data_IF_094892852995
#
_entry.id   IF_094892852995
#
_cell.length_a   1.000
_cell.length_b   1.000
_cell.length_c   1.000
_cell.angle_alpha   90.00
_cell.angle_beta   90.00
_cell.angle_gamma   90.00
#
_symmetry.space_group_name_H-M   'P 1'
#
loop_
_entity.id
_entity.type
_entity.pdbx_description
1 polymer ?
#
# COMPACT_ATOMS: atom_id res chain seq x y z
N UNK A 1 -18.38 7.73 -6.68
CA UNK A 1 -17.88 7.73 -5.17
C UNK A 1 -16.55 9.00 -5.18
N UNK A 2 -16.98 9.55 -4.04
CA UNK A 2 -16.04 10.84 -3.68
C UNK A 2 -14.56 10.73 -3.48
N UNK A 3 -13.68 11.41 -4.37
CA UNK A 3 -12.21 11.12 -3.74
C UNK A 3 -11.66 11.40 -2.51
N UNK A 4 -12.73 12.07 -1.92
CA UNK A 4 -11.97 12.16 -0.07
C UNK A 4 -12.66 11.03 0.49
N UNK A 5 -13.71 10.47 0.01
CA UNK A 5 -14.77 9.05 0.22
C UNK A 5 -13.42 7.82 0.29
N UNK A 6 -12.52 7.69 -0.96
CA UNK A 6 -11.99 6.55 -1.59
C UNK A 6 -10.45 6.81 -0.61
N UNK A 7 -10.21 8.27 -0.20
CA UNK A 7 -8.99 8.66 0.30
C UNK A 7 -8.93 7.96 1.94
N UNK A 8 -10.33 8.24 2.81
CA UNK A 8 -10.97 8.10 4.08
C UNK A 8 -11.26 6.85 3.93
N UNK A 9 -11.45 6.01 3.35
CA UNK A 9 -11.55 4.49 3.13
C UNK A 9 -10.15 3.61 3.27
N UNK A 10 -9.19 4.26 2.45
CA UNK A 10 -7.92 3.63 2.13
C UNK A 10 -7.02 4.38 3.40
N UNK A 11 -7.11 5.09 4.05
CA UNK A 11 -6.37 5.77 5.07
C UNK A 11 -7.07 4.61 6.53
N UNK A 12 -8.37 4.57 6.64
CA UNK A 12 -9.09 3.38 7.58
C UNK A 12 -8.51 2.35 7.17
N UNK A 13 -8.25 2.01 6.56
CA UNK A 13 -7.96 0.30 6.11
C UNK A 13 -6.39 0.08 6.47
N UNK A 14 -5.77 1.14 6.70
CA UNK A 14 -4.12 1.23 6.67
C UNK A 14 -4.01 1.37 7.91
N UNK A 15 -4.60 1.90 8.83
CA UNK A 15 -5.03 2.56 10.39
C UNK A 15 -5.25 0.97 10.77
N UNK A 16 -6.48 0.36 10.54
CA UNK A 16 -6.49 -0.91 10.86
C UNK A 16 -5.56 -2.15 10.64
N UNK A 17 -5.01 -2.26 9.73
CA UNK A 17 -3.78 -2.95 9.35
C UNK A 17 -2.51 -2.48 10.26
N UNK A 18 -2.53 -1.64 10.56
CA UNK A 18 -1.31 -1.29 11.68
C UNK A 18 -1.98 -1.83 13.12
N UNK A 19 -2.99 -1.36 13.49
CA UNK A 19 -3.49 -2.40 14.75
C UNK A 19 -3.03 -3.34 14.73
N UNK A 20 -3.71 -4.13 13.37
CA UNK A 20 -3.70 -5.81 13.42
C UNK A 20 -1.89 -6.07 13.59
N UNK A 21 -1.56 -5.84 12.96
CA UNK A 21 0.22 -5.67 13.42
C UNK A 21 0.88 -5.71 14.51
N UNK A 22 -0.16 -4.94 15.54
CA UNK A 22 0.72 -4.41 16.19
C UNK A 22 -0.03 -5.86 17.12
N UNK A 23 -1.57 -6.19 17.42
CA UNK A 23 -1.86 -7.12 18.11
C UNK A 23 -1.12 -8.49 17.96
N UNK A 24 -0.70 -8.53 17.02
CA UNK A 24 0.12 -10.21 16.35
C UNK A 24 1.59 -10.07 16.85
N UNK A 25 2.03 -8.89 16.78
CA UNK A 25 4.02 -8.83 17.62
C UNK A 25 3.79 -8.70 19.08
N UNK A 26 2.30 -8.35 19.79
CA UNK A 26 2.15 -8.17 20.68
C UNK A 26 2.10 -9.43 21.65
N UNK A 27 1.42 -10.64 21.01
CA UNK A 27 0.89 -11.96 20.95
C UNK A 27 2.08 -12.86 20.83
N UNK A 28 3.03 -12.59 19.48
CA UNK A 28 3.92 -13.54 19.33
C UNK A 28 5.15 -13.29 20.39
N UNK A 29 5.32 -11.82 20.56
CA UNK A 29 6.34 -11.46 22.01
C UNK A 29 6.02 -12.20 22.98
N UNK A 30 4.81 -12.49 23.89
CA UNK A 30 4.36 -12.76 25.02
C UNK A 30 4.77 -14.56 24.75
N UNK A 31 4.89 -14.90 23.60
CA UNK A 31 5.31 -16.39 22.81
C UNK A 31 6.51 -16.80 23.02
N UNK A 32 7.83 -15.86 22.85
CA UNK A 32 8.74 -16.06 22.32
C UNK A 32 9.75 -16.62 23.33
N UNK A 33 9.33 -16.97 24.61
CA UNK A 33 9.60 -17.92 25.28
C UNK A 33 9.42 -19.36 25.62
N UNK A 34 8.44 -20.08 24.90
CA UNK A 34 8.08 -20.39 24.54
C UNK A 34 8.36 -21.37 22.90
N UNK A 35 8.10 -20.36 22.18
CA UNK A 35 8.77 -20.33 21.02
C UNK A 35 9.87 -19.60 20.42
N UNK A 36 11.52 -19.47 20.39
CA UNK A 36 12.01 -18.84 20.52
C UNK A 36 12.20 -18.40 18.88
N UNK A 37 11.73 -18.64 18.18
CA UNK A 37 11.61 -18.48 16.32
C UNK A 37 10.83 -17.44 15.97
N UNK A 38 9.89 -16.98 17.13
CA UNK A 38 8.96 -16.05 17.04
C UNK A 38 9.24 -14.61 17.04
N UNK A 39 10.86 -14.57 17.63
CA UNK A 39 11.48 -13.41 17.88
C UNK A 39 11.75 -12.96 16.57
N UNK A 40 12.67 -13.43 15.55
CA UNK A 40 12.61 -12.99 14.45
C UNK A 40 11.38 -12.65 13.61
N UNK A 41 10.61 -13.08 13.83
CA UNK A 41 8.97 -13.18 12.72
C UNK A 41 8.39 -11.86 14.04
N UNK A 42 8.38 -11.72 15.00
CA UNK A 42 7.30 -10.63 15.89
C UNK A 42 8.61 -9.34 15.52
N UNK A 43 9.67 -9.21 15.03
CA UNK A 43 10.33 -8.18 14.60
C UNK A 43 9.89 -7.66 13.16
N UNK A 44 9.41 -8.86 12.35
CA UNK A 44 9.06 -8.57 11.03
C UNK A 44 7.84 -7.95 11.08
N UNK A 45 6.89 -8.09 12.01
CA UNK A 45 5.61 -7.48 12.19
C UNK A 45 5.70 -6.13 12.36
N UNK A 46 6.44 -5.89 13.53
CA UNK A 46 6.87 -4.48 14.33
C UNK A 46 7.13 -3.74 13.14
N UNK A 47 7.94 -3.86 12.37
CA UNK A 47 8.47 -3.82 11.35
C UNK A 47 7.82 -2.97 9.97
N UNK A 48 6.70 -4.12 9.47
CA UNK A 48 5.32 -3.90 8.55
C UNK A 48 4.55 -2.84 9.03
N UNK A 49 4.33 -2.68 10.60
CA UNK A 49 3.68 -1.65 11.43
C UNK A 49 4.24 -0.41 11.21
N UNK A 50 5.51 -0.57 11.08
CA UNK A 50 5.48 1.00 10.67
C UNK A 50 5.57 1.26 9.08
N UNK A 51 5.85 0.53 8.77
CA UNK A 51 5.43 0.64 6.80
C UNK A 51 3.94 1.36 7.19
N UNK A 52 2.70 1.17 7.46
CA UNK A 52 1.42 0.99 7.66
C UNK A 52 1.25 2.20 8.24
N UNK A 53 2.15 2.63 9.54
CA UNK A 53 2.44 3.79 9.96
C UNK A 53 2.30 5.29 9.30
N UNK A 54 3.49 4.70 8.26
CA UNK A 54 4.34 6.04 7.50
C UNK A 54 2.97 6.12 6.34
N UNK A 55 2.10 5.68 6.33
CA UNK A 55 1.38 5.77 4.53
C UNK A 55 0.16 6.70 5.02
N UNK A 56 -0.28 7.05 5.96
CA UNK A 56 -1.54 7.88 5.83
C UNK A 56 -0.65 9.39 5.39
N UNK A 57 0.36 9.35 5.67
CA UNK A 57 1.25 10.88 5.73
C UNK A 57 1.42 10.91 4.24
N UNK A 58 1.69 9.75 3.58
CA UNK A 58 2.39 9.95 2.07
C UNK A 58 0.81 10.16 0.88
N UNK A 59 -0.21 9.63 1.44
CA UNK A 59 -1.29 9.51 0.77
C UNK A 59 -2.00 10.95 1.21
N UNK A 60 -1.96 11.81 2.20
CA UNK A 60 -1.98 12.94 2.25
C UNK A 60 -1.71 13.59 1.56
N UNK A 61 -0.01 14.12 1.22
CA UNK A 61 0.49 14.17 0.72
C UNK A 61 0.35 14.14 -1.17
N UNK A 62 -0.17 13.31 -1.56
CA UNK A 62 -0.45 12.89 -2.70
C UNK A 62 -2.01 13.39 -3.28
N UNK A 63 -2.50 13.38 -2.25
CA UNK A 63 -3.84 14.08 -2.43
C UNK A 63 -4.22 15.44 -2.37
N UNK A 64 -2.55 15.97 -1.92
CA UNK A 64 -2.83 17.25 -1.70
C UNK A 64 -1.89 18.36 -3.28
N UNK A 65 -1.33 17.00 -3.67
CA UNK A 65 -0.82 17.32 -5.55
C UNK A 65 -1.70 17.93 -6.42
N UNK A 66 -1.52 19.21 -6.38
CA UNK A 66 -2.26 20.46 -7.19
C UNK A 66 -1.51 20.41 -8.89
N UNK A 67 -1.74 19.68 -9.92
CA UNK A 67 -1.48 19.39 -10.84
C UNK A 67 -1.04 20.88 -11.35
N UNK A 68 -1.99 22.14 -11.41
CA UNK A 68 -1.78 23.48 -11.56
C UNK A 68 -0.50 24.06 -10.93
N UNK A 69 -0.42 23.53 -9.70
CA UNK A 69 1.00 24.60 -8.75
C UNK A 69 2.15 23.68 -9.25
N UNK A 70 1.75 22.33 -9.96
CA UNK A 70 3.43 21.29 -10.17
C UNK A 70 3.45 22.16 -11.93
N UNK A 71 2.74 22.28 -12.52
CA UNK A 71 3.11 22.77 -13.92
C UNK A 71 3.24 24.35 -14.13
N UNK A 72 3.75 25.07 -12.76
CA UNK A 72 4.37 26.64 -12.59
C UNK A 72 5.85 26.63 -12.11
N UNK A 73 5.94 25.75 -10.41
CA UNK A 73 6.91 25.83 -10.11
C UNK A 73 7.82 24.80 -9.85
N UNK A 74 8.88 25.23 -10.36
CA UNK A 74 10.28 24.24 -10.12
C UNK A 74 10.39 23.40 -9.09
N UNK A 75 10.01 24.17 -7.34
CA UNK A 75 10.01 23.43 -6.31
C UNK A 75 9.12 22.28 -6.43
N UNK A 76 7.91 22.40 -7.02
CA UNK A 76 7.06 21.64 -6.62
C UNK A 76 7.13 20.38 -8.02
N UNK A 77 7.97 20.18 -8.38
CA UNK A 77 8.56 19.27 -9.29
C UNK A 77 9.96 18.65 -8.47
N UNK A 78 11.10 19.30 -7.75
CA UNK A 78 11.35 18.71 -6.98
C UNK A 78 10.97 17.68 -6.05
N UNK A 79 10.08 18.42 -5.35
CA UNK A 79 9.13 17.72 -4.25
C UNK A 79 8.06 16.43 -4.94
N UNK A 80 7.83 16.35 -6.20
CA UNK A 80 7.60 15.41 -6.38
C UNK A 80 8.68 13.86 -6.65
N UNK A 81 9.82 14.68 -7.48
CA UNK A 81 10.70 13.62 -7.62
C UNK A 81 10.91 13.47 -6.37
N UNK A 82 11.05 13.65 -5.26
CA UNK A 82 11.57 13.25 -4.08
C UNK A 82 10.63 12.13 -3.41
N UNK A 83 9.46 12.74 -3.65
CA UNK A 83 8.06 11.89 -3.23
C UNK A 83 7.79 10.60 -4.05
N UNK A 84 8.22 10.68 -5.63
CA UNK A 84 8.83 9.03 -6.41
C UNK A 84 10.27 8.65 -5.69
N UNK A 85 11.13 9.15 -5.08
CA UNK A 85 11.88 8.08 -4.53
C UNK A 85 11.64 7.79 -3.54
N UNK A 86 10.86 8.42 -2.09
CA UNK A 86 10.48 7.92 -1.20
C UNK A 86 9.30 6.55 -1.63
N UNK A 87 9.01 6.61 -2.38
CA UNK A 87 7.55 5.71 -3.07
C UNK A 87 8.07 4.58 -3.57
N UNK A 88 9.25 4.49 -4.34
CA UNK A 88 9.99 3.31 -4.73
C UNK A 88 10.73 2.76 -3.28
N UNK A 89 11.58 3.54 -2.64
CA UNK A 89 12.24 2.90 -1.14
C UNK A 89 10.73 1.78 -0.51
N UNK A 90 9.58 2.84 -0.34
CA UNK A 90 8.94 1.76 0.06
C UNK A 90 7.82 0.36 -0.17
N UNK A 91 7.81 0.70 -1.79
CA UNK A 91 7.42 -0.24 -2.33
C UNK A 91 8.72 -1.51 -2.12
N UNK A 92 9.59 -0.76 -2.47
CA UNK A 92 10.99 -2.71 -2.43
C UNK A 92 10.92 -2.50 -0.68
N UNK A 93 10.59 -2.07 0.02
CA UNK A 93 10.67 -2.47 1.71
C UNK A 93 9.61 -3.09 2.01
N UNK A 94 8.38 -3.06 1.45
CA UNK A 94 7.30 -3.99 1.31
C UNK A 94 7.31 -5.28 1.00
N UNK A 95 8.31 -5.13 -0.25
CA UNK A 95 8.28 -6.29 -1.03
C UNK A 95 9.30 -7.37 -0.05
N UNK A 96 10.47 -6.72 0.53
CA UNK A 96 11.02 -7.28 1.29
C UNK A 96 10.04 -7.97 2.36
N UNK A 97 9.20 -7.06 3.70
CA UNK A 97 8.49 -7.76 4.51
C UNK A 97 7.65 -8.63 4.02
N UNK A 98 6.94 -8.57 2.71
CA UNK A 98 6.52 -9.85 2.18
C UNK A 98 7.20 -11.23 2.47
N UNK A 99 8.13 -11.09 1.81
CA UNK A 99 8.86 -12.55 1.48
C UNK A 99 9.67 -12.56 2.65
N UNK A 100 9.82 -11.77 3.83
CA UNK A 100 10.83 -12.28 4.88
C UNK A 100 9.94 -12.87 5.82
N UNK A 101 8.46 -11.92 6.37
CA UNK A 101 7.15 -12.51 6.91
C UNK A 101 6.72 -14.06 6.46
N UNK A 102 6.99 -14.62 5.31
CA UNK A 102 6.94 -15.68 4.88
C UNK A 102 7.90 -16.37 5.35
N UNK A 103 9.10 -16.34 5.13
CA UNK A 103 9.81 -17.06 5.66
C UNK A 103 10.46 -17.83 6.81
N UNK A 104 9.69 -16.80 7.63
CA UNK A 104 9.88 -16.72 9.09
C UNK A 104 9.19 -17.24 10.08
N UNK A 105 7.81 -17.11 8.98
CA UNK A 105 6.45 -17.85 9.53
C UNK A 105 7.06 -19.33 9.07
N UNK A 106 7.63 -19.61 7.97
CA UNK A 106 7.47 -21.33 7.58
C UNK A 106 8.13 -21.93 8.50
N UNK A 107 9.62 -21.00 9.12
CA UNK A 107 10.36 -21.92 9.72
C UNK A 107 9.65 -22.07 11.35
N UNK A 108 9.31 -21.09 11.83
CA UNK A 108 7.88 -21.18 12.77
C UNK A 108 7.58 -22.29 13.17
N UNK A 109 6.36 -22.26 11.59
CA UNK A 109 5.41 -23.59 11.40
C UNK A 109 6.52 -24.84 11.20
N UNK A 110 8.06 -25.26 10.86
CA UNK A 110 8.28 -26.03 10.76
C UNK A 110 8.87 -26.49 11.98
N UNK A 111 9.64 -26.11 12.95
CA UNK A 111 10.10 -26.16 14.08
C UNK A 111 9.46 -26.89 15.30
N UNK A 112 8.35 -25.95 15.20
CA UNK A 112 7.33 -25.96 16.79
C UNK A 112 5.54 -26.88 16.40
N UNK A 113 5.07 -26.63 14.89
CA UNK A 113 3.74 -26.68 14.52
C UNK A 113 3.70 -28.09 13.71
N UNK A 114 4.77 -28.54 12.61
CA UNK A 114 4.94 -29.31 11.79
C UNK A 114 3.91 -30.24 12.45
N UNK A 115 3.71 -30.76 13.57
CA UNK A 115 3.26 -32.21 13.49
C UNK A 115 2.39 -31.71 14.47
N UNK A 116 1.88 -30.42 14.99
CA UNK A 116 0.82 -30.02 15.67
C UNK A 116 -0.17 -28.64 15.05
N UNK A 117 -0.72 -29.40 14.16
CA UNK A 117 -1.44 -28.51 13.22
C UNK A 117 -2.80 -28.00 14.00
N UNK A 118 -2.91 -28.74 15.16
CA UNK A 118 -4.27 -28.28 15.72
C UNK A 118 -3.75 -27.28 16.96
N UNK A 119 -2.65 -27.10 17.16
CA UNK A 119 -2.63 -25.93 17.98
C UNK A 119 -3.16 -24.74 18.04
N UNK A 120 -4.17 -24.32 18.94
CA UNK A 120 -4.98 -23.01 18.88
C UNK A 120 -4.66 -21.97 18.57
N UNK A 121 -3.03 -21.51 19.21
CA UNK A 121 -2.09 -20.39 19.19
C UNK A 121 -1.67 -20.50 17.18
N UNK A 122 -1.31 -21.54 16.87
CA UNK A 122 -0.64 -21.86 15.34
C UNK A 122 -1.70 -21.60 14.58
N UNK A 123 -3.06 -22.35 15.04
CA UNK A 123 -3.62 -21.58 13.98
C UNK A 123 -4.38 -20.47 14.12
N UNK A 124 -4.79 -19.91 14.89
CA UNK A 124 -4.30 -17.85 15.39
C UNK A 124 -3.71 -17.45 14.30
N UNK A 125 -2.32 -17.64 14.25
CA UNK A 125 -1.55 -16.79 13.67
C UNK A 125 -1.02 -16.98 12.33
N UNK A 126 -1.69 -18.61 11.53
CA UNK A 126 -1.71 -19.01 10.39
C UNK A 126 -2.64 -17.60 9.73
N UNK A 127 -4.27 -17.61 10.66
CA UNK A 127 -5.28 -16.68 9.98
C UNK A 127 -4.53 -14.88 10.35
N UNK A 128 -3.70 -14.56 11.06
CA UNK A 128 -2.99 -14.06 10.95
C UNK A 128 -2.30 -13.25 9.84
N UNK A 129 -1.07 -14.47 10.05
CA UNK A 129 -0.16 -14.61 8.83
C UNK A 129 -0.66 -14.26 7.07
N UNK A 130 -2.03 -14.84 7.06
CA UNK A 130 -2.76 -14.98 5.83
C UNK A 130 -3.29 -13.23 5.29
N UNK A 131 -3.52 -12.83 6.61
CA UNK A 131 -4.18 -11.20 6.60
C UNK A 131 -3.12 -10.40 6.20
N UNK A 132 -2.21 -10.51 7.49
CA UNK A 132 -1.02 -9.69 7.28
C UNK A 132 -0.46 -9.78 5.38
N UNK A 133 0.08 -11.16 4.86
CA UNK A 133 0.53 -11.00 3.72
C UNK A 133 -0.60 -10.80 2.50
N UNK A 134 -1.54 -10.55 2.77
CA UNK A 134 -2.89 -9.75 1.72
C UNK A 134 -2.63 -8.36 1.48
N UNK A 135 -2.88 -8.05 3.33
CA UNK A 135 -2.65 -6.38 3.36
C UNK A 135 -1.44 -5.77 2.83
N UNK A 136 0.02 -6.36 3.00
CA UNK A 136 1.22 -5.95 2.71
C UNK A 136 1.25 -5.98 1.02
N UNK A 137 0.63 -7.05 0.38
CA UNK A 137 0.11 -7.01 -1.25
C UNK A 137 -0.56 -5.73 -1.34
N UNK A 138 -1.55 -5.68 -1.03
CA UNK A 138 -2.74 -4.35 -0.84
C UNK A 138 -1.89 -3.03 -0.69
N UNK A 139 -0.99 -3.17 0.09
CA UNK A 139 0.19 -2.25 0.62
C UNK A 139 0.99 -1.49 -0.18
N UNK A 140 2.17 -2.40 -0.70
CA UNK A 140 2.64 -2.40 -2.06
C UNK A 140 2.04 -1.52 -3.37
N UNK A 141 0.76 -2.49 -3.49
CA UNK A 141 0.09 -1.87 -4.64
C UNK A 141 -0.41 -0.29 -4.56
N UNK A 142 -1.13 0.19 -3.35
CA UNK A 142 -1.01 1.94 -3.33
C UNK A 142 0.43 2.66 -3.55
N UNK A 143 1.29 2.23 -3.26
CA UNK A 143 2.68 2.26 -3.28
C UNK A 143 3.25 3.01 -4.90
N UNK A 144 2.60 1.37 -5.35
CA UNK A 144 2.75 1.53 -6.81
C UNK A 144 1.95 2.55 -7.55
N UNK A 145 0.50 2.20 -7.68
CA UNK A 145 0.14 3.50 -8.00
C UNK A 145 0.36 4.70 -7.51
N UNK A 146 0.69 5.35 -6.32
CA UNK A 146 1.14 6.73 -6.41
C UNK A 146 2.40 7.01 -6.89
N UNK A 147 3.69 5.72 -6.90
CA UNK A 147 4.44 6.06 -8.32
C UNK A 147 4.42 6.60 -9.76
N UNK A 148 3.12 5.49 -9.93
CA UNK A 148 2.70 5.75 -11.55
C UNK A 148 2.18 7.04 -11.64
N UNK A 149 1.55 7.69 -10.68
CA UNK A 149 0.92 9.16 -10.74
C UNK A 149 2.28 9.87 -10.90
N UNK A 150 3.23 9.96 -9.59
CA UNK A 150 3.93 10.87 -9.80
C UNK A 150 4.69 11.02 -11.57
N UNK A 151 5.26 10.00 -11.79
CA UNK A 151 5.81 9.99 -13.13
C UNK A 151 5.39 10.45 -13.74
N UNK A 152 3.73 10.32 -14.28
CA UNK A 152 3.02 10.79 -15.48
C UNK A 152 2.69 12.60 -14.70
N UNK A 153 2.89 13.00 -13.92
CA UNK A 153 2.75 14.00 -13.22
C UNK A 153 4.40 14.88 -14.21
N UNK A 154 5.29 14.00 -13.46
CA UNK A 154 6.64 15.10 -14.09
C UNK A 154 6.78 14.93 -15.51
N UNK A 155 6.60 13.89 -16.45
CA UNK A 155 6.56 13.72 -17.53
C UNK A 155 5.67 14.47 -18.32
N UNK A 156 4.38 14.76 -17.87
CA UNK A 156 3.65 16.11 -18.17
C UNK A 156 4.19 17.55 -18.45
N UNK A 157 5.15 17.69 -17.28
CA UNK A 157 5.32 19.04 -17.15
C UNK A 157 6.96 18.87 -17.97
N UNK A 158 7.52 18.06 -18.16
CA UNK A 158 8.66 17.97 -18.98
C UNK A 158 8.51 17.85 -20.84
N UNK A 159 7.15 17.58 -21.13
CA UNK A 159 6.98 17.74 -22.33
C UNK A 159 6.40 19.58 -22.57
N UNK A 160 5.68 19.97 -21.43
CA UNK A 160 4.51 21.29 -21.39
C UNK A 160 6.04 22.45 -21.69
N UNK A 161 7.59 22.51 -20.82
CA UNK A 161 8.81 23.07 -21.37
C UNK A 161 9.44 23.05 -22.28
N UNK A 162 9.25 21.95 -22.85
CA UNK A 162 9.93 22.05 -24.57
C UNK A 162 9.02 22.27 -25.16
N UNK A 163 7.58 22.09 -25.53
CA UNK A 163 6.76 22.78 -26.80
C UNK A 163 5.77 23.55 -26.64
N UNK A 164 5.87 24.92 -26.06
CA UNK A 164 5.02 25.92 -25.12
C UNK A 164 4.08 26.16 -25.90
N UNK A 165 3.64 26.01 -27.31
CA UNK A 165 2.27 26.83 -28.13
C UNK A 165 1.16 26.34 -28.70
N UNK A 166 1.18 24.97 -28.41
CA UNK A 166 -0.38 24.07 -28.86
C UNK A 166 -0.71 23.30 -28.42
N UNK A 167 0.23 22.83 -26.67
CA UNK A 167 -0.36 21.48 -26.13
C UNK A 167 -1.80 21.89 -25.10
N UNK A 168 -2.62 23.30 -24.55
CA UNK A 168 -3.08 23.52 -23.70
C UNK A 168 -4.42 23.03 -24.34
N UNK A 169 -5.10 22.55 -25.39
CA UNK A 169 -6.27 22.57 -25.63
C UNK A 169 -6.52 21.41 -26.10
N UNK A 170 -5.66 20.10 -26.35
CA UNK A 170 -5.78 19.10 -26.28
C UNK A 170 -5.73 17.98 -24.78
N UNK A 171 -4.82 19.06 -23.81
CA UNK A 171 -4.59 18.45 -22.43
C UNK A 171 -6.04 18.29 -21.74
N UNK A 172 -6.71 19.39 -21.62
CA UNK A 172 -8.30 19.47 -21.50
C UNK A 172 -9.10 18.01 -21.59
N UNK A 173 -8.67 17.99 -23.02
CA UNK A 173 -9.79 16.32 -23.40
C UNK A 173 -8.39 15.02 -22.68
N UNK A 174 -7.38 14.98 -22.66
CA UNK A 174 -6.53 13.65 -22.33
C UNK A 174 -7.25 13.50 -20.60
N UNK A 175 -7.26 14.96 -19.91
CA UNK A 175 -7.72 14.93 -18.07
C UNK A 175 -8.62 14.15 -18.37
N UNK A 176 -10.01 15.00 -19.30
CA UNK A 176 -11.35 14.29 -18.52
C UNK A 176 -11.39 12.89 -19.40
N UNK A 177 -10.67 12.75 -19.91
CA UNK A 177 -10.09 11.09 -20.82
C UNK A 177 -10.24 10.33 -19.73
N UNK A 178 -8.93 10.52 -19.15
CA UNK A 178 -8.33 9.77 -17.69
C UNK A 178 -9.47 9.86 -16.83
N UNK A 179 -10.32 10.93 -16.62
CA UNK A 179 -11.15 10.78 -15.29
C UNK A 179 -11.98 9.61 -15.90
N UNK A 180 -12.83 9.74 -17.51
CA UNK A 180 -13.52 8.75 -17.67
C UNK A 180 -13.13 7.14 -17.24
N UNK A 181 -11.39 6.89 -17.91
CA UNK A 181 -11.06 5.58 -17.65
C UNK A 181 -10.77 5.58 -16.30
N UNK A 182 -10.41 6.50 -15.22
CA UNK A 182 -10.62 5.61 -13.67
C UNK A 182 -12.01 5.34 -13.18
N UNK A 183 -12.76 6.67 -13.99
CA UNK A 183 -14.14 5.82 -13.57
C UNK A 183 -14.94 4.64 -13.73
N UNK A 184 -14.74 4.30 -15.17
CA UNK A 184 -14.86 3.19 -16.03
C UNK A 184 -14.01 1.86 -15.20
N UNK A 185 -12.76 2.08 -15.30
CA UNK A 185 -12.12 1.20 -14.00
C UNK A 185 -12.86 1.02 -12.55
N UNK A 186 -12.92 1.78 -11.96
CA UNK A 186 -13.82 2.00 -10.71
C UNK A 186 -15.27 1.46 -10.86
N UNK A 187 -15.97 1.32 -11.82
CA UNK A 187 -17.58 0.19 -12.31
C UNK A 187 -17.39 -0.66 -12.47
N UNK A 188 -16.18 -0.98 -13.21
CA UNK A 188 -15.51 -2.72 -13.34
C UNK A 188 -15.21 -2.90 -12.34
N UNK A 189 -14.40 -2.53 -11.49
CA UNK A 189 -14.43 -3.57 -10.03
C UNK A 189 -15.76 -3.10 -9.19
N UNK A 190 -16.97 -2.51 -9.02
CA UNK A 190 -17.70 -2.72 -8.43
C UNK A 190 -18.82 -3.78 -9.25
N UNK A 191 -18.81 -4.04 -10.51
CA UNK A 191 -19.42 -5.17 -11.04
C UNK A 191 -19.19 -6.47 -10.76
N UNK A 192 -17.84 -6.51 -10.31
CA UNK A 192 -17.14 -7.63 -9.91
C UNK A 192 -17.71 -8.46 -8.21
N UNK A 193 -18.63 -7.69 -8.02
CA UNK A 193 -18.56 -8.67 -6.37
C UNK A 193 -19.10 -9.58 -7.07
N UNK A 194 -19.12 -11.16 -6.56
CA UNK A 194 -19.66 -12.12 -6.87
C UNK A 194 -21.49 -11.99 -6.07
N UNK A 195 -22.43 -12.24 -6.78
CA UNK A 195 -23.53 -12.79 -6.63
C UNK A 195 -23.54 -13.57 -4.81
N UNK A 196 -23.24 -12.63 -4.05
CA UNK A 196 -23.73 -13.61 -2.38
C UNK A 196 -25.09 -14.07 -3.23
N UNK A 197 -24.92 -15.75 -3.14
CA UNK A 197 -26.27 -16.25 -3.08
C UNK A 197 -27.03 -16.42 -1.56
N UNK A 198 -28.16 -15.65 -1.35
CA UNK A 198 -28.79 -15.99 -0.46
C UNK A 198 -30.40 -16.47 -1.37
N UNK A 199 -30.63 -17.97 -0.76
CA UNK A 199 -31.63 -18.94 -1.03
C UNK A 199 -32.60 -19.19 -2.39
#
# INVERSE_FOLDING_TARGET
MNNQEVLKETIEYVSRSSKLLKIVSDITKEKIKEYPYLDDLTEQYIQAQHLYDRTPKLLKLLSEINITDAIISNESIENINNMKYELEHLIESTYFRINDIDTYFKRVESEYFLKDNKNEFYIELCSYNSQIQEGLKKLKSIYENGALLANEVSEINRKKFKNSDKVLTNYLNTGIALFIILISLLLYFMQLKPKQSHN
#
